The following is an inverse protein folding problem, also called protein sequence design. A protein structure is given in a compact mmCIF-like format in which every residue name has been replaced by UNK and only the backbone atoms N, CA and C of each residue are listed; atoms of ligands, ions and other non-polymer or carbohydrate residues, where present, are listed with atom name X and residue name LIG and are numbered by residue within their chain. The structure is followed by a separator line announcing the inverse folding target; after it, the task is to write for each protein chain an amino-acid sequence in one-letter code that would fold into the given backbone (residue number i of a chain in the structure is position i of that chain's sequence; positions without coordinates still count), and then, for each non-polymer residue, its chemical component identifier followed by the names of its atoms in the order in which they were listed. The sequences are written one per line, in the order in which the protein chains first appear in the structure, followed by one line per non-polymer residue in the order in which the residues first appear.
data_IF_732971058491
#
_entry.id   IF_732971058491
#
_cell.length_a   1.000
_cell.length_b   1.000
_cell.length_c   1.000
_cell.angle_alpha   90.00
_cell.angle_beta   90.00
_cell.angle_gamma   90.00
#
_symmetry.space_group_name_H-M   'P 1'
#
loop_
_entity.id
_entity.type
_entity.pdbx_description
1 polymer ?
#
# COMPACT_ATOMS: atom_id res chain seq x y z
N UNK A 1 0.45 27.12 -5.58
CA UNK A 1 1.83 26.00 -4.99
C UNK A 1 1.51 24.77 -5.68
N UNK A 2 2.43 23.71 -5.41
CA UNK A 2 2.93 22.34 -6.04
C UNK A 2 2.46 21.05 -4.85
N UNK A 3 0.75 20.30 -5.35
CA UNK A 3 -0.02 19.70 -4.18
C UNK A 3 0.02 18.30 -4.81
N UNK A 4 -0.14 17.32 -3.68
CA UNK A 4 -0.20 16.40 -4.15
C UNK A 4 -1.91 15.63 -4.56
N UNK A 5 -2.51 14.53 -4.95
CA UNK A 5 -3.79 14.28 -4.71
C UNK A 5 -3.54 12.77 -4.65
N UNK A 6 -4.67 12.13 -4.77
CA UNK A 6 -4.93 10.35 -4.06
C UNK A 6 -4.14 9.73 -5.50
N UNK A 7 -3.84 9.97 -6.73
CA UNK A 7 -3.56 9.72 -7.44
C UNK A 7 -1.88 9.47 -7.73
N UNK A 8 -1.13 10.85 -6.86
CA UNK A 8 0.49 10.75 -6.30
C UNK A 8 0.76 10.04 -5.53
N UNK A 9 -0.56 9.38 -4.55
CA UNK A 9 -0.14 8.67 -3.67
C UNK A 9 -0.11 7.03 -3.68
N UNK A 10 0.66 6.26 -3.33
CA UNK A 10 0.65 4.68 -3.76
C UNK A 10 1.35 3.88 -2.10
N UNK A 11 0.87 2.79 -2.09
CA UNK A 11 1.60 2.16 -0.69
C UNK A 11 3.27 2.47 -0.99
N UNK A 12 3.57 2.79 0.00
CA UNK A 12 4.95 3.42 0.54
C UNK A 12 5.64 3.84 -0.15
N UNK A 13 5.11 4.73 -1.52
CA UNK A 13 5.20 5.59 -2.39
C UNK A 13 4.81 6.73 -3.18
N UNK A 14 5.25 7.77 -3.60
CA UNK A 14 4.57 8.77 -4.42
C UNK A 14 5.51 8.96 -5.55
N UNK A 15 4.30 9.21 -6.78
CA UNK A 15 4.74 9.91 -7.91
C UNK A 15 4.64 11.67 -7.79
N UNK A 16 5.99 12.00 -7.86
CA UNK A 16 5.78 13.41 -8.15
C UNK A 16 6.29 14.23 -9.55
N UNK A 17 6.50 12.95 -9.88
CA UNK A 17 6.47 14.03 -12.07
C UNK A 17 5.59 14.74 -12.16
N UNK A 18 4.11 14.60 -12.12
CA UNK A 18 3.28 15.89 -12.44
C UNK A 18 2.47 16.08 -11.49
N UNK A 19 3.42 17.09 -10.70
CA UNK A 19 1.92 17.57 -9.58
C UNK A 19 1.43 18.55 -9.82
N UNK A 20 0.40 18.97 -9.72
CA UNK A 20 -0.78 20.07 -9.92
C UNK A 20 -0.46 21.28 -9.26
N UNK A 21 -0.66 22.27 -9.69
CA UNK A 21 -0.80 23.40 -8.46
C UNK A 21 -2.29 24.40 -8.30
N UNK A 22 -2.24 24.80 -7.19
CA UNK A 22 -3.29 25.73 -7.09
C UNK A 22 -2.97 26.61 -5.87
N UNK A 23 -4.19 27.57 -5.69
CA UNK A 23 -3.51 28.95 -5.06
C UNK A 23 -4.04 28.25 -3.52
N UNK A 24 -3.49 28.11 -2.50
CA UNK A 24 -4.20 28.31 -0.92
C UNK A 24 -3.81 29.19 -0.15
N UNK A 25 -4.71 29.58 0.42
CA UNK A 25 -4.53 30.59 1.36
C UNK A 25 -4.24 30.44 2.53
N UNK A 26 -3.85 31.57 3.53
CA UNK A 26 -2.87 31.43 4.63
C UNK A 26 -3.55 30.58 5.53
N UNK A 27 -4.56 30.50 5.62
CA UNK A 27 -5.49 29.31 6.39
C UNK A 27 -5.53 28.36 6.14
N UNK A 28 -5.37 27.69 5.15
CA UNK A 28 -5.18 26.87 4.39
C UNK A 28 -3.88 25.91 4.36
N UNK A 29 -3.05 26.80 4.11
CA UNK A 29 -1.44 26.38 4.21
C UNK A 29 -0.87 25.51 5.63
N UNK A 30 -1.36 25.64 6.60
CA UNK A 30 -1.13 25.20 7.91
C UNK A 30 -1.23 23.31 8.22
N UNK A 31 -2.96 23.81 7.33
CA UNK A 31 -3.77 22.61 7.35
C UNK A 31 -3.35 21.31 6.50
N UNK A 32 -3.21 21.86 5.18
CA UNK A 32 -2.65 20.95 3.69
C UNK A 32 -1.58 21.10 3.36
N UNK A 33 -0.28 21.71 4.76
CA UNK A 33 1.07 20.94 4.45
C UNK A 33 1.03 19.69 4.98
N UNK A 34 2.01 18.77 4.72
CA UNK A 34 2.44 17.25 4.90
C UNK A 34 3.88 17.64 5.24
N UNK A 35 4.59 17.70 6.55
CA UNK A 35 6.05 17.48 6.52
C UNK A 35 6.54 16.55 6.72
N UNK A 36 7.94 16.31 6.62
CA UNK A 36 8.93 14.42 6.78
C UNK A 36 7.84 13.93 8.36
N UNK A 37 7.67 12.63 8.05
CA UNK A 37 7.25 11.65 9.29
C UNK A 37 5.58 11.92 9.11
N UNK A 38 4.72 12.41 8.54
CA UNK A 38 3.45 12.23 8.49
C UNK A 38 3.24 11.08 7.45
N UNK A 39 2.12 10.71 8.27
CA UNK A 39 1.14 9.38 7.35
C UNK A 39 0.29 10.22 6.57
N UNK A 40 0.39 9.68 5.23
CA UNK A 40 -1.09 10.46 4.72
C UNK A 40 -1.85 9.40 3.98
N UNK A 41 -3.01 9.34 4.04
CA UNK A 41 -4.32 8.09 4.14
C UNK A 41 -5.17 8.80 2.81
N UNK A 42 -5.36 8.43 2.03
CA UNK A 42 -6.69 8.48 1.00
C UNK A 42 -7.78 8.32 1.31
N UNK A 43 -8.71 9.10 1.63
CA UNK A 43 -10.04 9.49 1.69
C UNK A 43 -10.96 8.99 0.43
N UNK A 44 -10.49 9.30 -0.51
CA UNK A 44 -10.60 8.65 -2.01
C UNK A 44 -10.37 7.78 -2.77
N UNK A 45 -10.90 7.51 -3.89
CA UNK A 45 -10.12 6.60 -4.54
C UNK A 45 -9.61 5.27 -4.29
N UNK A 46 -8.68 4.77 -4.04
CA UNK A 46 -8.38 3.56 -3.38
C UNK A 46 -8.18 3.76 -1.74
N UNK A 47 -9.58 4.10 -1.47
CA UNK A 47 -9.57 4.43 -0.31
C UNK A 47 -8.98 3.47 0.76
N UNK A 48 -8.20 3.79 2.33
CA UNK A 48 -7.27 3.61 3.31
C UNK A 48 -5.97 3.57 2.81
N UNK A 49 -5.78 3.72 1.28
CA UNK A 49 -3.91 3.67 1.00
C UNK A 49 -3.31 4.41 1.91
N UNK A 50 -2.55 4.54 1.99
CA UNK A 50 -1.16 5.41 3.03
C UNK A 50 0.20 5.00 2.30
N UNK A 51 0.92 6.47 2.70
CA UNK A 51 2.56 6.54 2.67
C UNK A 51 2.70 7.32 3.85
N UNK A 52 4.20 7.28 4.50
CA UNK A 52 4.82 8.60 5.10
C UNK A 52 5.29 9.13 4.45
N UNK A 53 5.15 10.69 4.40
CA UNK A 53 6.33 11.80 3.88
C UNK A 53 7.39 11.72 4.27
N UNK A 54 8.39 10.54 3.61
CA UNK A 54 9.46 10.62 3.88
C UNK A 54 10.86 12.10 3.61
N UNK A 55 10.05 13.04 2.83
CA UNK A 55 10.68 13.91 2.00
C UNK A 55 11.24 15.08 3.04
N UNK A 56 12.26 15.93 3.41
CA UNK A 56 12.61 17.09 4.03
C UNK A 56 12.15 18.23 3.53
N UNK A 57 11.12 18.05 2.03
CA UNK A 57 10.55 19.49 1.44
C UNK A 57 8.84 19.16 1.87
N UNK A 58 8.34 19.98 2.53
CA UNK A 58 6.98 20.17 2.40
C UNK A 58 6.40 20.59 1.21
N UNK A 59 4.79 19.32 1.32
CA UNK A 59 4.33 19.54 0.08
C UNK A 59 2.78 19.62 0.64
N UNK A 60 2.18 20.50 -0.18
CA UNK A 60 0.45 20.36 -0.39
C UNK A 60 -0.24 19.34 -0.41
N UNK A 61 -1.28 18.91 0.48
CA UNK A 61 -2.06 18.22 -0.14
C UNK A 61 -3.41 18.61 0.03
N UNK A 62 -4.20 17.82 -1.25
CA UNK A 62 -5.47 17.76 -1.70
C UNK A 62 -6.52 17.35 -0.03
N UNK A 63 -7.72 18.03 0.03
CA UNK A 63 -8.60 17.71 0.80
C UNK A 63 -9.22 16.13 1.41
N UNK A 64 -9.07 15.56 -0.01
CA UNK A 64 -9.21 13.69 -0.04
C UNK A 64 -8.16 13.14 0.46
N UNK A 65 -6.88 13.62 1.00
CA UNK A 65 -5.78 13.38 2.07
C UNK A 65 -6.23 13.50 2.86
N UNK A 66 -6.17 12.47 3.76
CA UNK A 66 -6.06 12.43 5.48
C UNK A 66 -4.64 12.73 5.93
N UNK A 67 -3.97 13.57 6.31
CA UNK A 67 -2.69 13.70 7.16
C UNK A 67 -2.74 13.93 8.39
N UNK A 68 -2.16 12.43 8.93
CA UNK A 68 -2.22 12.07 10.57
C UNK A 68 -0.81 11.92 10.71
N UNK A 69 -0.77 13.36 11.82
CA UNK A 69 0.57 13.76 12.89
C UNK A 69 0.14 13.18 14.27
N UNK A 70 1.19 13.04 14.85
CA UNK A 70 1.15 12.27 16.21
C UNK A 70 1.52 13.08 16.47
N UNK A 71 0.88 13.97 18.38
CA UNK A 71 0.95 14.84 19.51
C UNK A 71 2.47 14.13 20.24
N UNK A 72 2.12 13.02 19.95
CA UNK A 72 3.14 12.10 20.95
C UNK A 72 3.79 11.23 20.31
N UNK A 73 5.06 10.89 20.98
CA UNK A 73 6.07 9.81 20.51
C UNK A 73 5.73 8.71 19.88
N UNK A 74 5.38 8.29 18.64
CA UNK A 74 4.59 7.35 18.22
C UNK A 74 5.59 6.22 16.95
N UNK A 75 5.52 5.10 16.37
CA UNK A 75 6.16 4.57 15.62
C UNK A 75 4.95 4.62 13.67
N UNK A 76 5.05 5.97 13.47
CA UNK A 76 4.21 6.09 12.11
C UNK A 76 4.25 4.57 11.22
N UNK A 77 5.73 4.14 11.37
CA UNK A 77 5.30 3.03 10.18
C UNK A 77 4.16 1.84 10.89
N UNK A 78 4.25 1.78 12.27
CA UNK A 78 3.29 0.79 12.77
C UNK A 78 2.01 0.84 12.40
N UNK A 79 1.51 2.48 12.32
CA UNK A 79 0.03 3.08 11.81
C UNK A 79 -0.03 2.58 10.61
N UNK A 80 1.07 2.82 9.75
CA UNK A 80 1.46 2.48 7.75
C UNK A 80 0.76 0.91 8.55
N UNK A 81 1.64 -0.05 8.83
CA UNK A 81 1.23 -1.28 8.90
C UNK A 81 -0.11 -2.05 9.16
N UNK A 82 -0.60 -0.85 10.08
CA UNK A 82 -2.17 -1.00 10.45
C UNK A 82 -3.13 -0.66 9.65
N UNK A 83 -3.16 0.27 8.55
CA UNK A 83 -3.93 0.66 8.04
C UNK A 83 -3.79 -0.26 6.76
N UNK A 84 -2.54 -0.87 6.24
CA UNK A 84 -2.08 -1.72 5.23
C UNK A 84 -3.05 -2.94 5.72
N UNK A 85 -2.99 -3.28 6.55
CA UNK A 85 -3.54 -4.88 7.42
C UNK A 85 -5.76 -4.42 7.23
N UNK A 86 -5.90 -3.40 7.39
CA UNK A 86 -7.35 -2.95 7.66
C UNK A 86 -7.72 -3.10 6.33
N UNK A 87 -6.88 -2.68 5.05
CA UNK A 87 -7.37 -2.55 3.55
C UNK A 87 -7.47 -3.85 3.57
N UNK A 88 -6.60 -4.67 3.50
CA UNK A 88 -6.53 -6.03 3.16
C UNK A 88 -7.38 -6.59 3.74
N UNK A 89 -7.99 -6.70 5.14
CA UNK A 89 -8.56 -7.53 5.57
C UNK A 89 -10.19 -7.30 5.23
N UNK A 90 -10.31 -6.15 4.47
CA UNK A 90 -11.71 -5.37 3.69
C UNK A 90 -12.47 -4.73 5.29
N UNK A 91 -12.02 -4.30 6.22
CA UNK A 91 -12.23 -3.36 7.07
C UNK A 91 -12.38 -2.14 7.07
N UNK A 92 -11.96 -1.44 5.85
CA UNK A 92 -11.50 -0.06 5.24
C UNK A 92 -11.80 -0.42 3.72
N UNK A 93 -12.74 0.09 3.16
CA UNK A 93 -13.07 0.26 2.36
C UNK A 93 -13.85 -1.01 1.17
N UNK A 94 -13.46 -1.41 1.82
CA UNK A 94 -14.37 -2.79 1.63
C UNK A 94 -16.03 -3.00 1.32
N UNK A 95 -16.28 -3.90 0.48
CA UNK A 95 -18.05 -4.31 0.15
C UNK A 95 -18.46 -5.43 1.00
N UNK A 96 -19.12 -5.06 2.03
CA UNK A 96 -19.62 -5.54 2.97
C UNK A 96 -19.80 -4.57 4.16
N UNK A 97 -19.72 -5.31 5.50
CA UNK A 97 -19.75 -5.04 6.75
C UNK A 97 -18.90 -3.44 6.98
N UNK A 98 -17.78 -3.41 6.31
CA UNK A 98 -16.56 -2.49 6.29
C UNK A 98 -16.88 -1.01 5.97
N UNK A 99 -16.21 -0.05 6.18
CA UNK A 99 -16.14 1.14 6.12
C UNK A 99 -16.33 1.36 4.67
N UNK A 100 -17.12 1.91 3.81
CA UNK A 100 -17.13 2.34 2.32
C UNK A 100 -16.78 3.51 1.92
N UNK A 101 -16.26 4.44 2.89
CA UNK A 101 -15.30 5.59 2.64
C UNK A 101 -14.91 6.11 3.77
N UNK A 102 -13.35 6.47 3.87
CA UNK A 102 -13.05 7.08 5.14
C UNK A 102 -13.02 8.64 5.39
N UNK A 103 -14.27 8.99 5.21
CA UNK A 103 -14.40 10.39 6.16
C UNK A 103 -13.62 10.44 7.38
N UNK A 104 -13.34 12.15 7.81
CA UNK A 104 -12.53 12.56 8.88
C UNK A 104 -13.47 11.37 9.86
N UNK A 105 -15.01 11.31 10.14
CA UNK A 105 -15.28 10.52 11.06
C UNK A 105 -15.29 9.48 11.23
N UNK A 106 -15.58 9.10 9.85
CA UNK A 106 -15.00 7.22 9.96
C UNK A 106 -13.66 7.09 10.27
N UNK A 107 -12.26 7.87 10.15
CA UNK A 107 -11.30 7.52 10.55
C UNK A 107 -11.28 7.78 11.97
N UNK A 108 -11.79 8.71 12.53
CA UNK A 108 -11.88 9.14 14.07
C UNK A 108 -12.77 7.79 14.43
N UNK A 109 -13.27 6.76 13.75
CA UNK A 109 -13.79 6.16 14.50
C UNK A 109 -13.29 4.42 14.97
N UNK A 110 -12.11 4.82 13.88
CA UNK A 110 -11.47 3.56 13.71
C UNK A 110 -10.61 3.67 14.46
N UNK A 111 -10.73 2.27 15.68
CA UNK A 111 -9.90 1.33 16.55
C UNK A 111 -8.46 0.62 16.32
N UNK A 112 -7.29 1.39 16.75
CA UNK A 112 -6.21 0.89 16.44
C UNK A 112 -5.46 0.33 17.77
N UNK A 113 -4.63 -0.53 17.63
CA UNK A 113 -3.90 -0.97 19.14
C UNK A 113 -2.81 0.02 19.25
N UNK A 114 -2.55 0.25 20.37
CA UNK A 114 -1.59 1.24 20.99
C UNK A 114 -0.61 0.43 21.98
N UNK A 115 0.20 -0.63 21.64
CA UNK A 115 0.98 -1.15 22.59
C UNK A 115 2.27 -0.19 22.87
N UNK A 116 2.82 -0.57 24.20
CA UNK A 116 4.17 0.75 24.02
C UNK A 116 5.17 0.57 22.93
N UNK A 117 5.92 1.98 22.68
CA UNK A 117 6.57 2.07 21.70
C UNK A 117 7.44 1.20 21.41
N UNK A 118 8.37 1.06 22.09
CA UNK A 118 9.41 0.07 22.63
C UNK A 118 9.49 -1.44 21.01
N UNK A 119 7.15 -1.86 21.62
CA UNK A 119 6.77 -2.98 21.29
C UNK A 119 6.19 -2.84 19.46
N UNK A 120 5.70 -1.76 19.07
CA UNK A 120 5.81 -0.52 17.80
C UNK A 120 6.83 -1.08 17.48
N UNK A 121 7.98 -0.60 17.57
CA UNK A 121 9.37 -0.69 16.51
C UNK A 121 9.74 -2.10 16.82
N UNK A 122 9.27 -3.13 17.20
CA UNK A 122 10.03 -4.65 17.73
C UNK A 122 8.57 -4.96 16.27
N UNK A 123 7.68 -5.22 15.76
CA UNK A 123 6.46 -5.05 15.19
C UNK A 123 7.18 -5.03 13.94
N UNK A 124 7.43 -3.42 13.69
CA UNK A 124 7.78 -3.08 12.38
C UNK A 124 9.37 -3.62 11.83
N UNK A 125 10.16 -3.70 13.05
CA UNK A 125 11.50 -4.71 12.71
C UNK A 125 10.73 -5.90 12.17
N UNK A 126 10.25 -6.66 12.67
CA UNK A 126 10.13 -7.86 12.45
C UNK A 126 8.81 -7.99 11.09
N UNK A 127 8.43 -7.44 10.73
CA UNK A 127 7.89 -7.34 9.66
C UNK A 127 8.92 -6.98 8.22
N UNK A 128 9.54 -5.98 8.61
CA UNK A 128 10.47 -5.66 7.34
C UNK A 128 11.89 -6.76 7.22
N UNK A 129 12.17 -7.35 8.29
CA UNK A 129 12.95 -9.07 8.06
C UNK A 129 11.94 -9.79 7.62
N UNK A 130 11.08 -9.77 7.05
CA UNK A 130 9.81 -10.77 6.92
C UNK A 130 9.69 -10.53 5.11
N UNK A 131 10.15 -9.28 5.07
CA UNK A 131 9.50 -8.95 3.34
C UNK A 131 10.30 -9.04 2.34
N UNK A 132 11.82 -9.23 2.30
CA UNK A 132 12.77 -10.37 1.49
C UNK A 132 12.52 -11.99 1.47
N UNK A 133 11.79 -12.32 2.28
CA UNK A 133 11.04 -13.55 2.54
C UNK A 133 10.17 -13.98 1.76
N UNK A 134 9.21 -13.28 1.79
CA UNK A 134 8.12 -12.66 1.15
C UNK A 134 7.68 -12.29 0.22
N UNK A 135 9.03 -11.46 -0.64
CA UNK A 135 9.32 -11.36 -2.16
C UNK A 135 9.70 -12.42 -2.53
N UNK A 136 10.60 -13.37 -2.44
CA UNK A 136 11.05 -14.60 -2.71
C UNK A 136 9.73 -15.97 -2.69
N UNK A 137 9.21 -15.95 -1.86
CA UNK A 137 7.71 -16.44 -1.88
C UNK A 137 6.93 -16.30 -2.81
N UNK A 138 6.64 -15.12 -3.04
CA UNK A 138 6.12 -14.39 -3.94
C UNK A 138 6.14 -14.67 -5.76
N UNK A 139 7.94 -14.48 -5.63
CA UNK A 139 7.96 -14.81 -7.19
C UNK A 139 8.15 -16.53 -7.41
N UNK A 140 8.38 -17.32 -6.20
CA UNK A 140 8.15 -18.77 -6.16
C UNK A 140 6.75 -19.21 -7.02
N UNK A 141 6.46 -18.60 -5.91
CA UNK A 141 4.63 -18.93 -6.37
C UNK A 141 4.18 -18.89 -7.25
N UNK A 142 4.59 -18.04 -8.21
CA UNK A 142 4.09 -17.27 -9.55
C UNK A 142 5.06 -18.04 -10.76
N UNK A 143 5.57 -18.42 -10.47
CA UNK A 143 6.48 -19.25 -11.18
C UNK A 143 6.01 -20.74 -11.23
N UNK A 144 5.61 -21.17 -10.03
CA UNK A 144 4.85 -22.36 -10.19
C UNK A 144 3.28 -22.25 -10.56
N UNK A 145 2.77 -21.69 -10.48
CA UNK A 145 1.34 -20.94 -11.07
C UNK A 145 1.62 -21.06 -12.68
N UNK A 146 2.64 -20.50 -13.20
CA UNK A 146 3.03 -20.29 -14.28
C UNK A 146 3.41 -21.75 -14.91
N UNK A 147 4.34 -22.68 -14.07
CA UNK A 147 4.61 -24.10 -14.73
C UNK A 147 3.19 -24.97 -14.80
N UNK A 148 2.48 -24.91 -13.79
CA UNK A 148 1.67 -25.71 -13.48
C UNK A 148 0.39 -24.89 -14.81
N UNK A 149 0.03 -23.81 -15.13
CA UNK A 149 -0.65 -23.80 -16.16
C UNK A 149 -0.23 -23.89 -17.38
N UNK A 150 1.31 -23.65 -18.36
CA UNK A 150 1.81 -24.07 -19.23
C UNK A 150 2.04 -25.64 -19.45
N UNK A 151 2.90 -26.52 -18.44
CA UNK A 151 3.35 -27.66 -18.27
C UNK A 151 2.39 -28.72 -19.34
N UNK A 152 0.87 -29.02 -18.91
CA UNK A 152 0.01 -29.35 -20.17
C UNK A 152 -0.10 -29.47 -21.13
N UNK A 153 0.02 -28.21 -21.97
CA UNK A 153 0.51 -27.82 -23.01
C UNK A 153 1.12 -28.33 -23.59
N UNK A 154 2.54 -27.50 -22.95
CA UNK A 154 4.09 -28.05 -23.01
C UNK A 154 4.44 -29.68 -23.65
N UNK A 155 3.80 -30.80 -22.57
CA UNK A 155 3.90 -31.79 -22.88
C UNK A 155 2.84 -32.34 -23.84
N UNK A 156 1.83 -31.81 -24.21
CA UNK A 156 1.08 -32.38 -25.10
C UNK A 156 1.60 -32.39 -26.38
N UNK A 157 2.06 -30.61 -26.84
CA UNK A 157 2.98 -30.46 -28.07
C UNK A 157 4.44 -31.76 -28.37
N UNK A 158 4.92 -31.43 -27.00
CA UNK A 158 6.14 -32.50 -26.86
C UNK A 158 6.07 -33.91 -26.93
N UNK A 159 4.90 -34.87 -26.56
CA UNK A 159 4.33 -36.06 -26.70
C UNK A 159 4.38 -36.23 -28.68
N UNK A 160 3.26 -35.19 -28.92
CA UNK A 160 3.12 -34.96 -30.46
C UNK A 160 3.87 -34.88 -31.48
N UNK A 161 4.58 -34.38 -31.09
CA UNK A 161 5.91 -34.07 -31.87
C UNK A 161 6.54 -35.49 -32.03
N UNK A 162 6.93 -36.05 -30.63
CA UNK A 162 7.55 -37.31 -30.70
C UNK A 162 7.03 -38.13 -31.72
N UNK A 163 5.69 -38.36 -31.53
CA UNK A 163 4.54 -39.25 -31.92
C UNK A 163 4.72 -38.95 -33.50
N UNK A 164 4.92 -37.11 -33.80
CA UNK A 164 4.76 -37.70 -35.53
C UNK A 164 6.78 -38.02 -35.83
N UNK A 165 7.39 -37.50 -35.49
CA UNK A 165 8.62 -38.63 -35.50
C UNK A 165 9.16 -39.97 -35.31
N UNK A 166 8.13 -40.65 -34.99
CA UNK A 166 7.95 -42.11 -35.12
C UNK A 166 8.67 -43.06 -33.73
N UNK A 167 9.12 -41.68 -32.61
CA UNK A 167 9.76 -41.71 -31.39
C UNK A 167 8.88 -42.65 -30.26
N UNK A 168 7.55 -42.90 -30.08
CA UNK A 168 7.00 -42.98 -29.15
C UNK A 168 6.73 -44.62 -29.30
N UNK A 169 6.83 -45.13 -30.41
CA UNK A 169 6.51 -46.89 -29.99
C UNK A 169 8.23 -47.64 -31.23
N UNK A 170 8.44 -48.30 -30.47
CA UNK A 170 9.87 -49.17 -31.07
C UNK A 170 9.63 -49.33 -32.23
#
# INVERSE_FOLDING_TARGET
LPYITTSNLYWDRFELGNLREMYFSENEIEKCTATKGDLLVCEGGDIGRAAIWMFDEDIRIQNHIHKLRSYTEVCTEFFYYLFYLYKHAGWIGGKGIGIQGLSANALHALLFPLPPLSEQKRIVSKIKESEPLMEKYADVEKYLDKLNTEFPDQLRKSILQEAVQGKLVP
#
